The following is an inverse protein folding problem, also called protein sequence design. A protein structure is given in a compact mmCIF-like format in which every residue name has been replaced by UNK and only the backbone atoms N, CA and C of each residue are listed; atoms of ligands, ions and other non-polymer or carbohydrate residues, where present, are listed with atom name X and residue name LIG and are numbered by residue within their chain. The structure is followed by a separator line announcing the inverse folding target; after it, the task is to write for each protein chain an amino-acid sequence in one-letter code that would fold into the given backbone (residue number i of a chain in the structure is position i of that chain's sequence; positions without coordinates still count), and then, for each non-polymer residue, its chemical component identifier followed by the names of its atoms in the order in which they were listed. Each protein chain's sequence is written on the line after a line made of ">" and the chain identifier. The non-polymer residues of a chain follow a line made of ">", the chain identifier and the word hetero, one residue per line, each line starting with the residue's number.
data_IF_931608580068
#
_entry.id   IF_931608580068
#
_cell.length_a   1.000
_cell.length_b   1.000
_cell.length_c   1.000
_cell.angle_alpha   90.00
_cell.angle_beta   90.00
_cell.angle_gamma   90.00
#
_symmetry.space_group_name_H-M   'P 1'
#
loop_
_entity.id
_entity.type
_entity.pdbx_description
1 polymer ?
#
# COMPACT_ATOMS: atom_id res chain seq x y z
N UNK A 1 0.21 24.23 -27.35
CA UNK A 1 -0.63 23.93 -26.21
C UNK A 1 0.57 23.61 -25.13
N UNK A 2 0.87 24.40 -24.23
CA UNK A 2 1.60 24.01 -23.25
C UNK A 2 1.42 23.13 -22.35
N UNK A 3 1.45 21.64 -21.81
CA UNK A 3 0.89 21.53 -21.02
C UNK A 3 1.68 21.37 -19.49
N UNK A 4 0.75 21.95 -18.75
CA UNK A 4 0.97 23.17 -17.74
C UNK A 4 1.37 21.80 -16.69
N UNK A 5 2.83 21.12 -16.06
CA UNK A 5 3.39 20.28 -15.23
C UNK A 5 3.38 20.29 -13.94
N UNK A 6 2.11 21.12 -13.04
CA UNK A 6 1.96 21.13 -11.97
C UNK A 6 2.51 19.89 -11.37
N UNK A 7 3.78 19.39 -11.58
CA UNK A 7 4.04 18.16 -10.39
C UNK A 7 3.87 18.46 -9.27
N UNK A 8 3.55 17.68 -8.28
CA UNK A 8 3.92 17.77 -6.36
C UNK A 8 5.01 18.55 -6.51
N UNK A 9 5.08 19.55 -5.62
CA UNK A 9 6.58 20.65 -5.88
C UNK A 9 7.29 19.25 -5.19
N UNK A 10 8.77 19.45 -5.87
CA UNK A 10 10.01 18.85 -5.26
C UNK A 10 10.28 19.08 -3.79
N UNK A 11 9.67 20.21 -3.47
CA UNK A 11 9.86 20.83 -1.96
C UNK A 11 8.79 19.85 -1.45
N UNK A 12 7.64 19.33 -1.35
CA UNK A 12 6.58 18.99 -1.02
C UNK A 12 7.41 16.98 -0.54
N UNK A 13 8.06 16.74 -1.15
CA UNK A 13 9.34 15.65 -1.52
C UNK A 13 10.99 15.97 -0.46
N UNK A 14 10.98 17.03 -0.42
CA UNK A 14 12.37 17.72 -0.30
C UNK A 14 12.26 17.68 1.68
N UNK A 15 11.01 18.66 2.16
CA UNK A 15 10.70 18.56 3.25
C UNK A 15 10.83 17.20 4.74
N UNK A 16 10.33 15.57 3.36
CA UNK A 16 10.68 14.88 4.62
C UNK A 16 12.08 14.25 4.88
N UNK A 17 13.08 14.74 4.34
CA UNK A 17 14.26 14.54 4.56
C UNK A 17 14.51 14.30 5.51
N UNK A 18 14.33 14.50 6.69
CA UNK A 18 14.38 14.60 8.35
C UNK A 18 13.34 13.70 9.06
N UNK A 19 13.44 12.59 8.44
CA UNK A 19 12.38 11.51 8.89
C UNK A 19 13.18 10.95 10.29
N UNK A 20 13.28 11.14 11.31
CA UNK A 20 13.47 10.32 12.47
C UNK A 20 12.22 9.84 12.68
N UNK A 21 12.35 8.64 12.55
CA UNK A 21 11.32 7.60 12.74
C UNK A 21 11.35 6.08 11.87
N UNK A 22 9.97 5.76 10.89
CA UNK A 22 10.58 4.13 10.59
C UNK A 22 11.47 4.04 9.46
N UNK A 23 12.23 3.38 9.58
CA UNK A 23 13.05 2.39 8.33
C UNK A 23 12.73 1.80 7.81
N UNK A 24 11.40 1.00 7.57
CA UNK A 24 10.86 0.42 6.86
C UNK A 24 9.41 0.76 6.90
N UNK A 25 8.87 0.35 5.57
CA UNK A 25 7.45 0.86 5.54
C UNK A 25 7.32 -0.38 4.48
N UNK A 26 5.65 -0.93 5.05
CA UNK A 26 5.09 -2.49 4.45
C UNK A 26 3.57 -1.97 4.39
N UNK A 27 3.54 -2.32 2.62
CA UNK A 27 1.50 -2.09 2.27
C UNK A 27 1.35 -3.31 2.01
N UNK A 28 0.58 -3.49 3.00
CA UNK A 28 -0.03 -5.06 2.89
C UNK A 28 -1.27 -4.70 2.57
N UNK A 29 -1.88 -5.78 1.49
CA UNK A 29 -3.30 -5.79 0.88
C UNK A 29 -4.03 -6.84 1.78
N UNK A 30 -5.65 -5.91 2.19
CA UNK A 30 -6.71 -7.19 2.90
C UNK A 30 -7.07 -8.56 1.73
N UNK A 31 -7.25 -9.27 2.96
CA UNK A 31 -7.50 -10.92 2.36
C UNK A 31 -8.61 -10.76 1.94
N UNK A 32 -9.03 -11.43 0.89
CA UNK A 32 -10.14 -11.99 -0.21
C UNK A 32 -11.49 -11.79 0.43
N UNK A 33 -12.22 -10.70 -0.46
CA UNK A 33 -13.56 -10.52 -0.10
C UNK A 33 -14.42 -11.21 -1.73
N UNK A 34 -15.74 -11.53 -1.02
CA UNK A 34 -16.80 -12.24 -2.59
C UNK A 34 -16.57 -11.01 -3.66
N UNK A 35 -16.20 -9.85 -3.81
CA UNK A 35 -15.78 -9.14 -4.91
C UNK A 35 -14.76 -9.78 -5.30
N UNK A 36 -13.97 -9.94 -5.00
CA UNK A 36 -12.62 -10.00 -5.41
C UNK A 36 -12.98 -11.58 -6.45
N UNK A 37 -13.74 -12.55 -5.49
CA UNK A 37 -13.50 -13.83 -6.41
C UNK A 37 -14.82 -13.54 -7.29
N UNK A 38 -15.39 -12.31 -7.64
CA UNK A 38 -16.51 -12.27 -8.67
C UNK A 38 -15.49 -10.77 -9.59
N UNK A 39 -14.55 -10.75 -9.22
CA UNK A 39 -14.42 -9.67 -10.36
C UNK A 39 -14.49 -8.16 -10.08
N UNK A 40 -15.53 -7.72 -9.06
CA UNK A 40 -16.19 -6.65 -9.09
C UNK A 40 -15.21 -5.51 -8.39
N UNK A 41 -15.50 -4.21 -8.97
CA UNK A 41 -14.58 -3.30 -8.33
C UNK A 41 -15.27 -2.62 -7.10
N UNK A 42 -14.79 -3.38 -6.29
CA UNK A 42 -15.07 -2.64 -4.33
C UNK A 42 -15.83 -1.09 -4.77
N UNK A 43 -14.07 -0.56 -4.69
CA UNK A 43 -13.76 0.91 -4.34
C UNK A 43 -14.30 1.17 -2.85
N UNK A 44 -15.31 1.93 -2.73
CA UNK A 44 -15.53 2.52 -1.10
C UNK A 44 -16.35 1.67 -0.29
N UNK A 45 -17.11 0.32 -1.38
CA UNK A 45 -18.22 -0.77 -0.99
C UNK A 45 -17.54 -1.13 -0.15
N UNK A 46 -17.85 -1.26 1.22
CA UNK A 46 -17.46 -1.90 2.45
C UNK A 46 -17.97 -3.38 2.01
N UNK A 47 -17.48 -4.24 1.94
CA UNK A 47 -17.75 -5.81 1.65
C UNK A 47 -16.32 -6.22 2.28
N UNK A 48 -17.09 -7.30 3.67
CA UNK A 48 -15.82 -7.95 5.06
C UNK A 48 -15.53 -8.91 3.56
N UNK A 49 -14.49 -9.52 4.59
CA UNK A 49 -13.56 -10.70 4.59
C UNK A 49 -14.44 -11.62 4.09
N UNK A 50 -14.21 -12.55 3.25
CA UNK A 50 -14.72 -14.06 3.17
C UNK A 50 -14.11 -15.26 4.40
N UNK A 51 -14.80 -16.11 4.52
CA UNK A 51 -13.97 -17.36 4.99
C UNK A 51 -12.21 -17.64 4.55
N UNK A 52 -12.39 -17.54 3.39
CA UNK A 52 -11.08 -17.73 2.70
C UNK A 52 -9.95 -16.28 3.18
N UNK A 53 -10.58 -15.05 2.77
CA UNK A 53 -9.60 -13.78 3.27
C UNK A 53 -9.63 -14.31 4.51
N UNK A 54 -10.26 -14.34 5.89
CA UNK A 54 -9.81 -14.74 7.10
C UNK A 54 -8.43 -15.64 7.05
N UNK A 55 -8.83 -16.48 6.48
CA UNK A 55 -7.85 -17.77 6.47
C UNK A 55 -6.32 -17.22 6.25
N UNK A 56 -6.42 -16.31 4.96
CA UNK A 56 -5.69 -15.55 4.49
C UNK A 56 -4.97 -14.78 5.14
N UNK A 57 -5.56 -14.09 6.50
CA UNK A 57 -5.34 -12.92 6.68
C UNK A 57 -4.59 -13.33 7.65
N UNK A 58 -4.94 -14.78 8.79
CA UNK A 58 -4.29 -15.05 9.59
C UNK A 58 -2.80 -15.65 9.27
N UNK A 59 -2.92 -16.51 8.15
CA UNK A 59 -1.80 -17.06 7.35
C UNK A 59 -0.56 -16.33 7.23
N UNK A 60 -1.09 -15.10 6.42
CA UNK A 60 -0.20 -13.73 5.93
C UNK A 60 0.14 -13.24 6.89
N UNK A 61 -0.61 -12.93 7.85
CA UNK A 61 -0.34 -12.26 9.48
C UNK A 61 0.50 -13.01 10.05
N UNK A 62 0.95 -14.53 9.89
CA UNK A 62 2.20 -15.03 11.05
C UNK A 62 3.21 -15.37 10.18
N UNK A 63 3.22 -15.08 8.54
CA UNK A 63 4.55 -14.96 7.75
C UNK A 63 5.06 -13.18 8.40
N UNK A 64 4.14 -12.75 7.82
CA UNK A 64 4.92 -11.26 7.73
C UNK A 64 5.47 -10.82 9.33
N UNK A 65 4.51 -10.91 10.56
CA UNK A 65 4.81 -11.13 12.02
C UNK A 65 6.13 -11.43 12.33
N UNK A 66 6.63 -12.76 11.48
CA UNK A 66 7.86 -13.46 11.73
C UNK A 66 8.95 -12.39 11.32
N UNK A 67 8.58 -12.47 10.02
CA UNK A 67 9.29 -11.43 8.98
C UNK A 67 9.35 -10.06 9.54
N UNK A 68 8.86 -9.65 10.53
CA UNK A 68 9.33 -8.18 10.95
C UNK A 68 9.57 -8.19 12.69
N UNK A 69 9.15 -9.51 13.28
CA UNK A 69 10.01 -9.82 14.37
C UNK A 69 11.71 -9.89 14.29
N UNK A 70 11.69 -11.11 13.19
CA UNK A 70 13.12 -11.14 13.18
C UNK A 70 14.29 -10.53 12.91
N UNK A 71 13.68 -8.94 12.83
CA UNK A 71 14.52 -7.78 12.51
C UNK A 71 16.06 -8.18 10.82
N UNK A 72 16.79 -7.59 10.43
CA UNK A 72 17.67 -7.46 10.08
C UNK A 72 17.69 -7.08 8.96
N UNK A 73 18.91 -6.70 8.10
CA UNK A 73 19.18 -6.31 6.97
C UNK A 73 17.87 -6.66 5.54
N UNK A 74 17.81 -5.64 5.34
CA UNK A 74 16.45 -6.17 4.10
C UNK A 74 17.41 -5.06 2.87
N UNK A 75 17.68 -6.30 1.79
CA UNK A 75 18.73 -5.95 0.75
C UNK A 75 19.88 -5.83 0.86
N UNK A 76 20.83 -6.29 -0.13
CA UNK A 76 22.11 -6.50 0.56
C UNK A 76 23.00 -5.36 0.16
N UNK A 77 22.28 -4.13 -0.35
CA UNK A 77 23.10 -3.00 -0.49
C UNK A 77 22.70 -1.49 1.13
N UNK A 78 24.27 -1.77 1.77
CA UNK A 78 24.28 -0.72 3.04
C UNK A 78 23.51 -0.27 3.90
N UNK A 79 21.83 -1.04 3.94
CA UNK A 79 20.83 -0.68 4.80
C UNK A 79 20.70 -0.63 6.22
N UNK A 80 20.15 0.29 6.52
CA UNK A 80 20.84 0.46 8.25
C UNK A 80 19.96 -0.92 9.10
N UNK A 81 20.17 -1.30 9.61
CA UNK A 81 19.63 -2.22 10.84
C UNK A 81 18.14 -1.92 10.93
N UNK A 82 17.31 -2.46 10.60
CA UNK A 82 15.56 -2.39 11.23
C UNK A 82 15.56 -3.18 12.28
N UNK A 83 15.28 -2.28 13.71
CA UNK A 83 14.22 -2.69 14.50
C UNK A 83 13.46 -3.83 14.86
N UNK A 84 13.33 -4.88 14.97
CA UNK A 84 12.17 -5.80 15.89
C UNK A 84 11.44 -5.21 16.62
N UNK A 85 11.58 -4.22 17.08
CA UNK A 85 11.01 -4.14 18.35
C UNK A 85 10.14 -2.62 18.56
N UNK A 86 9.92 -1.82 17.12
CA UNK A 86 8.84 -0.64 17.37
C UNK A 86 8.06 -1.34 15.68
N UNK A 87 6.61 -1.19 16.13
CA UNK A 87 6.07 -1.66 14.73
C UNK A 87 4.62 -0.91 14.64
N UNK A 88 4.51 0.25 14.02
CA UNK A 88 3.30 0.58 14.21
C UNK A 88 2.19 0.09 13.00
N UNK A 89 0.99 0.10 13.55
CA UNK A 89 -0.13 -0.18 12.44
C UNK A 89 -0.66 0.60 11.93
N UNK A 90 -1.29 1.00 10.68
CA UNK A 90 -2.05 2.22 10.01
C UNK A 90 -2.89 1.16 9.12
N UNK A 91 -4.38 1.51 9.14
CA UNK A 91 -5.10 0.58 8.44
C UNK A 91 -6.53 1.97 7.67
N UNK A 92 -6.59 0.81 6.51
CA UNK A 92 -7.89 2.71 5.63
C UNK A 92 -9.35 1.50 6.93
N UNK A 93 -10.41 2.49 6.63
CA UNK A 93 -11.31 1.78 7.75
C UNK A 93 -12.14 1.02 7.20
N UNK A 94 -12.02 0.78 5.90
CA UNK A 94 -12.89 -0.29 5.54
C UNK A 94 -12.67 -1.76 6.50
N UNK A 95 -13.83 -2.08 6.34
CA UNK A 95 -13.84 -3.56 7.82
C UNK A 95 -12.76 -4.95 7.05
N UNK A 96 -12.86 -5.27 5.99
CA UNK A 96 -11.78 -5.88 5.29
C UNK A 96 -10.30 -5.91 5.20
N UNK A 97 -10.23 -4.23 5.29
CA UNK A 97 -8.96 -3.97 5.79
C UNK A 97 -8.22 -3.47 6.97
N UNK A 98 -9.34 -3.08 7.77
CA UNK A 98 -9.19 -2.98 9.53
C UNK A 98 -9.06 -4.47 10.17
N UNK A 99 -9.80 -5.76 9.53
CA UNK A 99 -10.11 -6.92 9.92
C UNK A 99 -8.66 -8.19 9.74
N UNK A 100 -7.58 -7.13 8.42
CA UNK A 100 -6.51 -7.80 8.38
C UNK A 100 -5.23 -7.49 8.96
N UNK A 101 -5.55 -6.27 9.59
CA UNK A 101 -4.68 -5.61 10.65
C UNK A 101 -4.66 -6.03 11.65
N UNK A 102 -6.03 -5.77 12.37
CA UNK A 102 -6.17 -7.14 13.48
C UNK A 102 -5.48 -8.25 13.47
N UNK A 103 -5.77 -9.46 12.33
CA UNK A 103 -5.08 -10.69 12.41
C UNK A 103 -3.10 -10.44 12.30
N UNK A 104 -2.77 -9.34 11.74
CA UNK A 104 -1.41 -9.15 12.07
C UNK A 104 -0.99 -8.70 13.63
N UNK A 105 -1.66 -8.12 13.76
CA UNK A 105 -1.38 -7.48 15.56
C UNK A 105 -1.97 -8.32 16.11
N UNK A 106 -2.56 -9.31 16.14
CA UNK A 106 -2.46 -10.64 17.52
C UNK A 106 -1.55 -11.73 16.93
N UNK A 107 -1.15 -11.59 15.91
CA UNK A 107 0.30 -12.34 15.22
C UNK A 107 1.69 -12.04 15.92
N UNK A 108 1.78 -10.34 15.80
CA UNK A 108 3.02 -9.83 16.53
C UNK A 108 2.97 -10.17 17.84
N UNK A 109 1.60 -9.85 18.59
CA UNK A 109 1.60 -9.90 20.12
C UNK A 109 1.90 -11.10 20.84
N UNK A 110 1.68 -12.21 19.89
CA UNK A 110 2.02 -13.76 20.42
C UNK A 110 3.68 -13.74 20.10
N UNK A 111 4.28 -12.92 19.03
CA UNK A 111 6.10 -13.21 18.91
C UNK A 111 6.12 -11.88 20.14
N UNK A 112 5.87 -11.46 20.86
CA UNK A 112 6.16 -10.23 22.27
C UNK A 112 6.58 -9.45 21.45
N UNK A 113 5.83 -8.56 20.18
CA UNK A 113 6.31 -7.77 19.52
C UNK A 113 4.94 -6.30 20.11
N UNK A 114 5.27 -5.95 20.84
CA UNK A 114 4.40 -4.69 21.45
C UNK A 114 3.60 -3.99 19.89
N UNK A 115 2.62 -4.11 19.50
CA UNK A 115 1.83 -2.94 18.56
C UNK A 115 1.20 -1.94 19.03
N UNK A 116 1.15 -1.03 19.11
CA UNK A 116 0.41 0.27 19.36
C UNK A 116 -1.42 -0.14 18.76
N UNK A 117 -2.05 0.63 19.30
CA UNK A 117 -3.47 0.30 19.07
C UNK A 117 -3.90 0.91 17.45
N UNK A 118 -4.42 -0.09 16.90
CA UNK A 118 -4.28 0.20 15.28
C UNK A 118 -5.02 1.60 14.87
N UNK A 119 -3.89 2.32 13.99
CA UNK A 119 -4.38 4.16 13.81
C UNK A 119 -5.83 3.30 12.99
N UNK A 120 -6.48 4.25 12.27
CA UNK A 120 -7.35 4.90 10.96
C UNK A 120 -7.09 5.62 10.45
N UNK A 121 -6.83 5.48 9.20
CA UNK A 121 -6.77 6.56 8.32
C UNK A 121 -7.69 6.39 6.84
N UNK A 122 -8.30 7.68 6.59
CA UNK A 122 -9.20 7.46 5.48
C UNK A 122 -8.31 7.94 3.94
N UNK A 123 -7.17 8.54 4.10
CA UNK A 123 -6.60 8.56 3.07
C UNK A 123 -6.04 7.54 2.65
N UNK A 124 -6.43 6.16 3.35
CA UNK A 124 -5.64 4.84 2.94
C UNK A 124 -7.10 3.97 2.38
N UNK A 125 -8.01 4.50 2.05
CA UNK A 125 -9.39 4.33 1.61
C UNK A 125 -8.25 3.46 -0.10
N UNK A 126 -9.30 2.47 -0.74
CA UNK A 126 -9.01 2.53 -1.92
C UNK A 126 -9.42 3.22 -2.64
N UNK A 127 -8.95 3.22 -4.10
CA UNK A 127 -9.68 4.08 -5.01
C UNK A 127 -11.13 3.71 -5.20
N UNK A 128 -11.62 5.45 -5.14
CA UNK A 128 -13.01 5.24 -5.90
C UNK A 128 -13.15 4.90 -7.24
N UNK A 129 -14.11 4.29 -7.46
CA UNK A 129 -14.43 3.57 -8.88
C UNK A 129 -15.71 4.17 -9.16
N UNK A 130 -16.27 5.37 -8.89
CA UNK A 130 -17.51 5.53 -9.18
C UNK A 130 -18.59 4.53 -9.79
N UNK A 131 -19.28 4.93 -10.65
CA UNK A 131 -20.05 4.23 -11.12
C UNK A 131 -19.73 3.08 -11.30
N UNK A 132 -18.82 2.25 -11.97
CA UNK A 132 -18.00 0.88 -11.88
C UNK A 132 -18.03 0.05 -10.62
N UNK A 133 -18.47 0.52 -9.43
CA UNK A 133 -18.20 0.18 -8.03
C UNK A 133 -19.44 -0.87 -7.95
N UNK A 134 -18.89 -2.07 -7.97
CA UNK A 134 -20.15 -3.13 -7.71
C UNK A 134 -20.15 -4.00 -8.90
N UNK A 135 -20.08 -3.53 -9.80
CA UNK A 135 -20.26 -4.27 -11.22
C UNK A 135 -18.74 -5.06 -11.47
N UNK A 136 -18.91 -6.02 -12.20
CA UNK A 136 -17.87 -6.58 -13.31
C UNK A 136 -17.45 -6.02 -14.85
N UNK A 137 -16.28 -6.40 -15.27
CA UNK A 137 -16.12 -5.77 -16.77
C UNK A 137 -17.25 -6.55 -17.66
N UNK A 138 -17.99 -7.25 -17.62
CA UNK A 138 -18.95 -7.48 -18.79
C UNK A 138 -20.00 -6.43 -18.17
N UNK A 139 -20.44 -6.50 -17.20
CA UNK A 139 -21.66 -5.37 -16.83
C UNK A 139 -20.86 -3.95 -17.26
N UNK A 140 -20.00 -3.90 -16.99
CA UNK A 140 -19.24 -1.91 -17.39
C UNK A 140 -19.59 -2.04 -18.85
N UNK A 141 -19.05 -3.28 -19.18
CA UNK A 141 -18.96 -2.96 -21.13
C UNK A 141 -20.52 -3.04 -21.60
N UNK A 142 -21.02 -3.52 -21.00
CA UNK A 142 -22.60 -3.67 -21.18
C UNK A 142 -23.48 -2.19 -21.16
N UNK A 143 -23.17 -1.40 -20.05
CA UNK A 143 -23.83 -0.13 -19.50
C UNK A 143 -22.96 1.20 -19.53
N UNK A 144 -21.61 1.16 -19.74
CA UNK A 144 -21.14 2.03 -20.02
C UNK A 144 -19.51 1.68 -20.68
N UNK A 145 -19.64 1.28 -22.42
CA UNK A 145 -18.46 0.78 -23.24
C UNK A 145 -17.73 1.75 -22.99
N UNK A 146 -18.09 3.46 -23.71
CA UNK A 146 -17.27 4.17 -23.70
C UNK A 146 -16.31 4.51 -22.35
N UNK A 147 -16.52 4.47 -21.27
CA UNK A 147 -15.85 4.51 -20.37
C UNK A 147 -14.90 3.31 -19.73
N UNK A 148 -15.10 2.46 -20.12
CA UNK A 148 -14.41 1.19 -19.76
C UNK A 148 -13.53 0.97 -20.99
N UNK A 149 -13.47 1.67 -22.32
CA UNK A 149 -12.69 1.70 -23.36
C UNK A 149 -11.19 2.75 -22.84
N UNK A 150 -11.80 4.40 -22.27
CA UNK A 150 -10.90 5.03 -21.53
C UNK A 150 -10.12 4.18 -20.74
N UNK A 151 -10.97 3.91 -19.41
CA UNK A 151 -9.76 2.85 -18.38
C UNK A 151 -9.06 1.76 -19.01
N UNK A 152 -9.19 0.84 -19.90
CA UNK A 152 -8.83 0.07 -20.53
C UNK A 152 -6.85 0.63 -20.77
N UNK A 153 -7.24 2.08 -21.51
CA UNK A 153 -6.13 3.01 -22.23
C UNK A 153 -5.53 3.27 -21.37
N UNK A 154 -6.09 3.93 -20.19
CA UNK A 154 -5.35 4.98 -19.65
C UNK A 154 -5.09 4.45 -17.89
N UNK A 155 -6.12 3.93 -17.47
CA UNK A 155 -6.52 3.02 -15.96
C UNK A 155 -6.98 4.35 -15.39
N UNK A 156 -7.56 5.30 -16.28
CA UNK A 156 -8.93 6.86 -15.94
C UNK A 156 -10.09 6.56 -16.61
N UNK A 157 -11.03 6.83 -16.06
CA UNK A 157 -12.10 7.28 -16.32
C UNK A 157 -12.97 8.23 -15.86
N UNK A 158 -12.43 9.95 -16.17
CA UNK A 158 -13.52 10.49 -15.75
C UNK A 158 -14.83 10.62 -15.47
N UNK A 159 -15.10 10.44 -16.76
CA UNK A 159 -16.82 10.35 -17.25
C UNK A 159 -17.52 9.37 -15.61
N UNK A 160 -16.87 8.39 -15.68
CA UNK A 160 -17.35 7.29 -14.66
C UNK A 160 -17.42 7.46 -13.40
N UNK A 161 -16.51 9.17 -12.98
CA UNK A 161 -16.12 9.83 -11.56
C UNK A 161 -15.54 8.88 -11.20
N UNK A 162 -14.13 7.95 -11.48
CA UNK A 162 -12.91 7.06 -11.41
C UNK A 162 -12.47 7.99 -10.34
N UNK A 163 -11.61 7.89 -9.25
CA UNK A 163 -10.75 8.41 -8.52
C UNK A 163 -9.38 9.10 -9.73
N UNK A 164 -8.98 10.19 -9.76
CA UNK A 164 -7.82 10.13 -10.34
C UNK A 164 -6.56 9.61 -9.62
N UNK A 165 -5.26 8.46 -10.32
CA UNK A 165 -4.68 7.49 -9.76
C UNK A 165 -3.87 8.64 -9.04
N UNK A 166 -2.99 9.74 -9.29
CA UNK A 166 -2.13 10.95 -9.03
C UNK A 166 -3.20 11.36 -7.71
N UNK A 167 -4.43 11.30 -7.34
CA UNK A 167 -5.23 11.78 -6.39
C UNK A 167 -5.06 11.34 -5.12
N UNK A 168 -5.19 9.51 -5.59
CA UNK A 168 -4.87 8.30 -4.89
C UNK A 168 -3.53 8.10 -4.13
N UNK A 169 -2.64 8.48 -5.23
CA UNK A 169 -0.80 8.19 -4.91
C UNK A 169 -0.72 9.24 -3.91
N UNK A 170 -0.98 10.78 -3.64
CA UNK A 170 -0.57 11.39 -3.20
C UNK A 170 -0.76 11.49 -1.61
N UNK A 171 -2.82 11.28 -1.85
CA UNK A 171 -3.16 10.88 -0.43
C UNK A 171 -2.72 9.51 0.88
N UNK A 172 -2.28 8.95 -0.24
CA UNK A 172 -1.75 7.39 0.40
C UNK A 172 -0.28 7.99 0.70
N UNK A 173 0.66 8.44 -0.22
CA UNK A 173 1.79 8.85 0.31
C UNK A 173 1.81 9.28 1.39
N UNK A 174 1.42 10.68 1.63
CA UNK A 174 0.85 11.74 2.50
C UNK A 174 0.73 10.85 4.37
N UNK A 175 -0.21 9.89 3.81
CA UNK A 175 -0.38 9.54 5.09
C UNK A 175 0.71 8.52 5.78
N UNK A 176 1.41 7.63 4.75
CA UNK A 176 2.42 6.61 5.41
C UNK A 176 3.64 7.62 5.74
N UNK A 177 4.05 8.70 5.17
CA UNK A 177 4.82 9.02 5.66
C UNK A 177 4.85 10.39 7.39
N UNK A 178 3.36 10.70 7.12
CA UNK A 178 3.11 11.15 8.27
C UNK A 178 2.84 10.05 9.53
N UNK A 179 2.56 8.59 8.95
CA UNK A 179 2.63 8.09 9.98
C UNK A 179 3.56 7.33 10.28
N UNK A 180 4.80 7.24 9.46
CA UNK A 180 6.24 6.71 9.36
C UNK A 180 7.16 7.87 9.95
N UNK A 181 6.49 9.27 10.34
CA UNK A 181 7.21 10.01 11.47
C UNK A 181 6.80 9.32 12.69
N UNK A 182 5.93 8.94 13.18
CA UNK A 182 5.08 9.02 14.32
C UNK A 182 5.79 7.68 15.05
N UNK A 183 6.53 6.74 14.24
CA UNK A 183 7.31 5.47 14.66
C UNK A 183 8.30 5.44 15.21
N UNK A 184 8.64 4.53 16.54
CA UNK A 184 10.08 5.09 16.97
C UNK A 184 11.03 4.83 15.81
N UNK A 185 12.69 5.39 15.82
CA UNK A 185 13.77 5.67 15.24
C UNK A 185 14.01 4.12 14.76
N UNK A 186 14.09 3.41 13.80
CA UNK A 186 14.80 2.23 13.49
C UNK A 186 13.53 1.49 13.11
N UNK A 187 12.46 1.65 13.43
CA UNK A 187 11.44 0.71 13.34
C UNK A 187 10.44 0.78 12.04
N UNK A 188 9.59 0.04 11.83
CA UNK A 188 9.10 -0.42 10.76
C UNK A 188 7.29 0.48 10.99
N UNK A 189 6.66 1.39 9.99
CA UNK A 189 5.28 1.23 9.73
C UNK A 189 4.99 0.53 8.74
N UNK A 190 3.22 -0.51 9.36
CA UNK A 190 2.74 -1.22 8.64
C UNK A 190 1.60 -0.16 8.27
N UNK A 191 1.28 -0.65 6.88
CA UNK A 191 -0.08 0.17 5.77
C UNK A 191 -0.90 -0.74 5.51
N UNK A 192 -1.71 -1.28 6.03
CA UNK A 192 -3.07 -2.26 5.80
C UNK A 192 -3.90 -1.44 4.86
N UNK A 193 -4.11 -1.36 3.48
CA UNK A 193 -5.52 -1.00 2.72
C UNK A 193 -5.27 -2.32 1.22
N UNK A 194 -5.48 -1.31 0.32
CA UNK A 194 -5.68 -1.78 -0.82
C UNK A 194 -5.37 -2.14 -2.28
N UNK A 195 -5.52 -2.45 -3.24
CA UNK A 195 -4.85 -3.12 -4.87
C UNK A 195 -4.44 -2.06 -5.37
N UNK A 196 -5.13 -1.10 -6.06
CA UNK A 196 -5.36 0.07 -6.62
C UNK A 196 -4.57 1.26 -5.60
N UNK A 197 -4.74 1.57 -4.39
CA UNK A 197 -4.65 2.64 -3.50
C UNK A 197 -2.77 2.21 -2.87
N UNK A 198 -2.65 0.69 -3.19
CA UNK A 198 -1.37 0.20 -2.52
C UNK A 198 -0.31 0.59 -4.15
N UNK A 199 -1.02 0.61 -5.18
CA UNK A 199 0.25 0.40 -6.44
C UNK A 199 0.34 1.90 -6.32
N UNK A 200 -0.38 2.95 -6.52
CA UNK A 200 -0.58 4.12 -6.40
C UNK A 200 0.37 5.23 -5.30
N UNK A 201 0.20 4.40 -3.75
CA UNK A 201 0.68 4.75 -2.74
C UNK A 201 2.72 5.05 -3.24
N UNK A 202 2.85 3.41 -3.34
CA UNK A 202 4.08 2.88 -3.58
C UNK A 202 4.73 4.01 -4.66
N UNK A 203 4.23 3.91 -5.50
CA UNK A 203 4.75 4.67 -6.94
C UNK A 203 5.21 6.32 -6.17
N UNK A 204 4.07 6.58 -5.50
CA UNK A 204 4.12 8.47 -4.85
C UNK A 204 5.53 8.39 -4.04
N UNK A 205 5.41 7.32 -3.02
CA UNK A 205 6.60 7.55 -2.11
C UNK A 205 7.54 7.15 -2.17
N UNK A 206 8.40 6.52 -3.79
CA UNK A 206 9.34 6.37 -3.81
C UNK A 206 9.43 7.09 -5.30
N UNK A 207 8.89 8.23 -5.01
CA UNK A 207 8.99 9.46 -6.25
C UNK A 207 8.77 9.38 -7.70
N UNK A 208 8.12 8.22 -8.10
CA UNK A 208 7.43 7.63 -9.11
C UNK A 208 5.77 8.87 -9.54
N UNK A 209 6.00 8.81 -11.03
CA UNK A 209 4.07 9.44 -11.36
C UNK A 209 3.31 8.60 -11.03
N UNK A 210 2.45 8.63 -9.85
CA UNK A 210 1.59 7.59 -9.90
C UNK A 210 0.40 7.44 -11.07
N UNK A 211 0.44 8.46 -12.26
CA UNK A 211 -0.59 8.09 -12.91
C UNK A 211 0.16 7.29 -13.93
N UNK A 212 1.03 6.77 -14.07
CA UNK A 212 1.11 5.80 -14.74
C UNK A 212 1.10 4.22 -14.92
N UNK A 213 0.05 3.97 -15.54
CA UNK A 213 -1.33 3.06 -14.97
C UNK A 213 -0.21 1.90 -15.02
N UNK A 214 0.99 1.32 -15.64
CA UNK A 214 1.50 -0.05 -15.68
C UNK A 214 2.82 -0.26 -15.35
N UNK A 215 3.02 0.57 -14.22
CA UNK A 215 4.62 0.42 -13.76
C UNK A 215 4.93 -0.18 -12.45
N UNK A 216 3.87 -0.38 -11.96
CA UNK A 216 3.67 -1.44 -10.71
C UNK A 216 2.31 -2.16 -10.60
N UNK A 217 2.32 -3.41 -10.72
CA UNK A 217 1.35 -4.29 -10.99
C UNK A 217 -0.07 -3.78 -9.47
N UNK A 218 -0.41 -4.09 -9.38
CA UNK A 218 -1.35 -4.34 -7.78
C UNK A 218 -0.72 -5.64 -7.29
N UNK A 219 -1.36 -4.91 -6.07
CA UNK A 219 -0.58 -6.45 -4.59
C UNK A 219 -1.79 -7.49 -4.83
N UNK A 220 -1.59 -8.47 -4.45
CA UNK A 220 -2.37 -9.81 -4.28
C UNK A 220 -2.55 -9.93 -2.95
N UNK A 221 -4.07 -10.59 -2.68
CA UNK A 221 -4.96 -10.49 -1.13
C UNK A 221 -3.81 -11.10 -0.03
N UNK A 222 -3.58 -10.44 0.81
CA UNK A 222 -2.76 -10.45 2.02
C UNK A 222 -1.37 -10.56 1.71
N UNK A 223 -0.65 -10.00 0.10
CA UNK A 223 0.81 -9.29 -0.14
C UNK A 223 1.00 -8.14 -0.05
N UNK A 224 2.09 -8.00 0.26
CA UNK A 224 2.97 -6.67 0.82
C UNK A 224 3.96 -6.32 -0.11
N UNK A 225 3.76 -5.20 -0.27
CA UNK A 225 5.41 -4.60 -0.66
C UNK A 225 6.13 -3.75 0.47
N UNK A 226 7.32 -3.58 0.40
CA UNK A 226 8.43 -3.20 1.34
C UNK A 226 9.41 -2.09 0.76
N UNK A 227 9.03 -0.54 1.49
CA UNK A 227 10.03 -0.17 1.23
C UNK A 227 10.78 0.41 2.20
N UNK A 228 12.17 0.72 2.02
CA UNK A 228 13.26 0.80 2.74
C UNK A 228 14.02 2.54 2.26
N UNK A 229 14.10 2.96 3.92
CA UNK A 229 14.99 4.40 3.51
C UNK A 229 16.29 3.84 3.37
N UNK A 230 16.59 4.46 1.92
CA UNK A 230 18.25 4.52 1.97
C UNK A 230 18.65 6.05 2.10
N UNK A 231 20.02 6.04 2.30
CA UNK A 231 20.58 6.93 2.79
C UNK A 231 20.13 7.75 3.83
N UNK A 232 21.63 9.00 3.97
CA UNK A 232 22.14 9.75 5.37
C UNK A 232 23.00 9.19 6.41
N UNK A 233 23.81 8.07 5.89
CA UNK A 233 25.10 7.81 6.39
C UNK A 233 26.03 6.84 5.85
N UNK A 234 26.98 8.34 5.11
CA UNK A 234 27.92 8.26 4.59
C UNK A 234 28.86 9.37 3.79
N UNK A 235 30.04 9.55 4.41
CA UNK A 235 31.01 10.71 3.93
C UNK A 235 31.33 10.78 2.87
N UNK A 236 30.77 11.54 2.07
CA UNK A 236 30.75 12.09 0.73
C UNK A 236 29.38 11.85 -0.48
N UNK A 237 28.22 11.58 0.06
CA UNK A 237 27.26 11.58 -1.40
C UNK A 237 26.33 12.38 -0.28
N UNK A 238 26.12 13.77 -0.91
CA UNK A 238 25.41 15.30 -0.58
C UNK A 238 23.76 14.30 -0.72
N UNK A 239 23.42 13.04 -0.45
CA UNK A 239 22.00 12.35 -0.78
C UNK A 239 21.45 12.85 0.19
N UNK A 240 19.97 13.52 0.27
CA UNK A 240 18.94 13.62 0.90
C UNK A 240 18.29 12.00 1.13
N UNK A 241 17.80 11.06 1.75
CA UNK A 241 17.41 10.01 2.51
C UNK A 241 16.20 9.77 1.53
N UNK A 242 15.84 8.83 1.03
CA UNK A 242 15.10 8.55 -0.04
C UNK A 242 14.53 6.88 0.55
N UNK A 243 13.12 6.54 0.12
CA UNK A 243 12.34 5.11 -0.09
C UNK A 243 12.78 4.91 -0.93
N UNK A 244 12.86 3.60 -0.66
CA UNK A 244 12.90 2.27 -2.03
C UNK A 244 12.40 1.23 -2.34
N UNK A 245 12.17 0.80 -3.18
CA UNK A 245 11.37 -0.15 -2.95
C UNK A 245 12.42 -1.51 -3.23
N UNK A 246 12.22 -2.36 -1.95
CA UNK A 246 13.04 -3.62 -1.63
C UNK A 246 12.36 -4.70 -2.02
N UNK A 247 11.04 -5.25 -1.95
CA UNK A 247 10.17 -6.29 -2.28
C UNK A 247 8.73 -5.80 -3.00
N UNK A 248 8.16 -6.54 -4.10
CA UNK A 248 7.10 -5.68 -4.06
C UNK A 248 6.14 -7.43 -4.82
N UNK A 249 4.57 -7.49 -3.83
CA UNK A 249 3.98 -8.30 -4.33
C UNK A 249 4.53 -9.99 -3.44
N UNK A 250 5.03 -9.59 -2.26
CA UNK A 250 5.53 -10.76 -1.38
C UNK A 250 4.49 -11.14 -0.19
N UNK A 251 4.07 -12.83 -0.71
CA UNK A 251 3.32 -13.00 0.42
C UNK A 251 3.80 -14.67 0.61
N UNK A 252 2.65 -15.09 2.20
CA UNK A 252 2.71 -16.18 1.99
C UNK A 252 2.57 -17.55 1.39
N UNK A 253 2.01 -17.32 0.12
CA UNK A 253 1.79 -18.23 -0.70
C UNK A 253 2.28 -18.15 -2.16
N UNK A 254 3.25 -18.88 -2.61
CA UNK A 254 3.43 -18.07 -4.12
C UNK A 254 2.64 -18.18 -4.70
N UNK A 255 2.72 -16.99 -5.57
CA UNK A 255 1.12 -17.04 -6.69
C UNK A 255 1.32 -18.16 -7.57
N UNK A 256 -0.14 -18.30 -7.98
CA UNK A 256 0.10 -18.52 -9.41
C UNK A 256 -0.33 -17.82 -10.51
N UNK A 257 0.62 -17.73 -10.90
CA UNK A 257 0.32 -16.89 -12.39
C UNK A 257 -0.47 -17.42 -12.73
N UNK A 258 -1.69 -16.56 -13.13
CA UNK A 258 -2.86 -17.14 -14.38
C UNK A 258 -4.15 -17.37 -14.01
N UNK A 259 -4.55 -17.12 -12.85
CA UNK A 259 -5.91 -17.83 -12.32
C UNK A 259 -7.02 -16.66 -12.72
#
# INVERSE_FOLDING_TARGET
>A
MSIDTSSVSAEAVAGYSQIAGARRIVFLRHGQTDYNVQHRFQGFIDIPLNSIGREQAVEGGQVLARRLAGGGRIGGLNADYVSATAVRIVSSPLERAFNTAQALAEELKTLGVEAEEIAVDKRLLERSYGVFEGLDFDQIAEQYPEWLLEWRQTGESAGAGVEPGGVVGDRVCEAVLEHAAKVPEGGTLVAVSHGAAIARGVMSTIGLDPRHFDCIRGVDNVHWSELVLAGGGGSGASGAARWRLASHNVGARPEVFGA
#
